data_IF_668752492468
#
_entry.id   IF_668752492468
#
_cell.length_a   1.000
_cell.length_b   1.000
_cell.length_c   1.000
_cell.angle_alpha   90.00
_cell.angle_beta   90.00
_cell.angle_gamma   90.00
#
_symmetry.space_group_name_H-M   'P 1'
#
loop_
_entity.id
_entity.type
_entity.pdbx_description
1 polymer ?
#
# COMPACT_ATOMS: atom_id res chain seq x y z
N UNK A 1 29.23 -10.42 42.32
CA UNK A 1 29.96 -9.55 43.17
C UNK A 1 30.72 -8.55 42.48
N UNK A 2 30.66 -7.04 41.98
CA UNK A 2 31.67 -6.57 41.61
C UNK A 2 31.47 -5.00 40.91
N UNK A 3 30.98 -4.62 42.37
CA UNK A 3 31.20 -2.98 41.83
C UNK A 3 32.44 -2.24 41.88
N UNK A 4 32.18 -1.23 40.72
CA UNK A 4 33.07 -0.36 40.69
C UNK A 4 32.62 1.02 40.77
N UNK A 5 33.41 1.72 41.28
CA UNK A 5 32.80 3.28 41.53
C UNK A 5 33.09 4.18 40.44
N UNK A 6 32.35 4.84 39.99
CA UNK A 6 32.71 6.13 39.13
C UNK A 6 32.27 7.46 40.61
N UNK A 7 33.53 7.95 40.48
CA UNK A 7 33.69 8.98 41.35
C UNK A 7 32.94 10.60 41.24
N UNK A 8 32.78 11.22 41.95
CA UNK A 8 32.19 12.07 41.70
C UNK A 8 33.16 13.44 41.88
N UNK A 9 33.30 14.67 40.63
CA UNK A 9 33.90 15.76 40.89
C UNK A 9 32.86 16.98 40.74
N UNK A 10 32.70 17.32 42.26
CA UNK A 10 31.79 18.34 42.57
C UNK A 10 32.91 19.67 42.09
N UNK A 11 32.08 20.61 41.11
CA UNK A 11 32.84 22.32 41.26
C UNK A 11 32.02 23.03 41.84
N UNK A 12 31.65 23.25 43.08
CA UNK A 12 31.08 24.39 43.87
C UNK A 12 31.43 25.91 43.07
N UNK A 13 30.68 26.64 42.77
CA UNK A 13 31.21 27.77 42.77
C UNK A 13 30.20 28.93 43.40
N UNK A 14 30.29 29.66 44.02
CA UNK A 14 30.26 30.22 45.88
C UNK A 14 28.99 31.50 45.31
N UNK A 15 28.09 32.04 45.95
CA UNK A 15 27.27 32.95 45.95
C UNK A 15 27.88 33.83 46.66
N UNK A 16 27.00 34.90 46.09
CA UNK A 16 26.94 36.30 46.33
C UNK A 16 26.24 37.16 45.89
N UNK A 17 24.79 38.12 46.76
CA UNK A 17 24.08 38.86 46.00
C UNK A 17 22.62 38.61 47.10
N UNK A 18 22.38 39.00 47.59
CA UNK A 18 21.29 39.29 48.52
C UNK A 18 20.21 40.58 47.72
N UNK A 19 19.27 40.45 47.80
CA UNK A 19 18.32 41.47 47.88
C UNK A 19 16.70 40.70 48.31
N UNK A 20 16.45 41.07 49.12
CA UNK A 20 14.78 40.83 49.55
C UNK A 20 13.00 41.06 49.12
N UNK A 21 12.50 40.28 49.17
CA UNK A 21 11.38 40.47 48.88
C UNK A 21 10.04 41.06 48.19
N UNK A 22 9.45 40.07 47.69
CA UNK A 22 7.89 40.21 47.56
C UNK A 22 7.44 40.82 46.49
N UNK A 23 7.05 39.25 45.63
CA UNK A 23 5.29 39.05 45.77
C UNK A 23 5.33 38.09 44.59
N UNK A 24 4.43 36.36 45.26
CA UNK A 24 3.57 35.85 45.06
C UNK A 24 2.49 36.38 44.10
N UNK A 25 2.89 36.28 42.30
CA UNK A 25 1.85 35.51 41.39
C UNK A 25 2.39 35.29 40.08
N UNK A 26 2.13 33.71 39.90
CA UNK A 26 2.51 33.33 38.37
C UNK A 26 3.24 31.98 38.34
N UNK A 27 2.94 31.19 38.54
CA UNK A 27 3.40 29.66 37.62
C UNK A 27 2.94 30.11 36.49
N UNK A 28 4.02 30.48 35.69
CA UNK A 28 4.46 30.55 34.35
C UNK A 28 4.81 29.23 34.57
N UNK A 29 4.16 28.36 33.94
CA UNK A 29 4.93 27.21 33.38
C UNK A 29 5.52 27.90 31.62
N UNK A 30 7.07 27.67 32.46
CA UNK A 30 7.73 27.76 31.30
C UNK A 30 7.86 26.50 30.45
N UNK A 31 6.53 26.53 29.19
CA UNK A 31 6.57 25.94 28.05
C UNK A 31 8.36 25.93 27.43
N UNK A 32 9.08 24.69 28.24
CA UNK A 32 9.73 24.04 27.23
C UNK A 32 9.28 24.83 25.75
N UNK A 33 10.17 25.47 24.77
CA UNK A 33 9.86 25.41 23.38
C UNK A 33 10.52 24.37 22.83
N UNK A 34 9.08 23.10 22.61
CA UNK A 34 8.77 21.82 22.21
C UNK A 34 9.31 21.85 20.55
N UNK A 35 10.29 21.75 20.17
CA UNK A 35 10.82 22.03 19.11
C UNK A 35 9.36 21.53 17.87
N UNK A 36 8.94 22.70 17.51
CA UNK A 36 8.21 22.68 16.30
C UNK A 36 8.17 22.86 15.43
N UNK A 37 7.96 21.19 14.69
CA UNK A 37 7.89 21.06 12.60
C UNK A 37 6.96 22.13 12.82
N UNK A 38 7.82 22.51 11.62
CA UNK A 38 7.07 23.61 10.67
C UNK A 38 7.08 23.72 9.23
N UNK A 39 6.71 24.04 8.74
CA UNK A 39 6.65 23.91 7.00
C UNK A 39 5.58 24.76 6.14
N UNK A 40 6.14 24.58 4.53
CA UNK A 40 4.55 25.12 4.01
C UNK A 40 3.61 24.00 3.86
N UNK A 41 2.36 24.48 3.28
CA UNK A 41 1.36 23.93 2.67
C UNK A 41 0.68 24.34 1.36
N UNK A 42 0.55 23.43 0.50
CA UNK A 42 -0.67 23.82 -1.08
C UNK A 42 -1.10 23.19 -1.66
N UNK A 43 -2.05 23.70 -2.26
CA UNK A 43 -3.11 22.60 -2.55
C UNK A 43 -3.88 23.43 -4.18
N UNK A 44 -3.86 23.06 -4.93
CA UNK A 44 -4.70 23.38 -6.29
C UNK A 44 -6.17 23.48 -6.41
N UNK A 45 -6.57 24.39 -6.79
CA UNK A 45 -8.55 23.90 -7.03
C UNK A 45 -8.56 23.75 -8.38
N UNK A 46 -7.75 23.53 -9.20
CA UNK A 46 -8.46 22.87 -10.61
C UNK A 46 -7.28 22.04 -11.43
N UNK A 47 -7.61 21.42 -11.95
CA UNK A 47 -7.28 20.05 -12.73
C UNK A 47 -7.28 18.99 -11.80
N UNK A 48 -6.18 17.74 -12.24
CA UNK A 48 -6.28 16.55 -11.79
C UNK A 48 -5.91 15.93 -10.48
N UNK A 49 -5.33 17.61 -9.61
CA UNK A 49 -4.83 17.20 -8.32
C UNK A 49 -5.36 18.25 -7.29
N UNK A 50 -6.47 18.47 -7.97
CA UNK A 50 -7.65 19.76 -6.87
C UNK A 50 -8.41 18.87 -6.42
N UNK A 51 -7.90 19.72 -5.17
CA UNK A 51 -8.31 19.78 -3.68
C UNK A 51 -7.03 18.49 -2.84
N UNK A 52 -5.80 18.06 -3.45
CA UNK A 52 -5.07 17.57 -2.77
C UNK A 52 -4.42 18.63 -1.53
N UNK A 53 -4.32 18.53 -0.61
CA UNK A 53 -2.84 19.49 0.22
C UNK A 53 -1.49 18.94 0.32
N UNK A 54 -0.90 19.30 -0.07
CA UNK A 54 0.64 18.70 -0.12
C UNK A 54 1.33 19.38 1.65
N UNK A 55 1.87 18.90 2.44
CA UNK A 55 2.75 19.25 3.27
C UNK A 55 4.38 19.22 3.11
N UNK A 56 4.90 20.13 3.07
CA UNK A 56 6.44 20.03 2.70
C UNK A 56 6.97 20.85 4.42
N UNK A 57 8.07 19.61 4.78
CA UNK A 57 8.97 20.75 5.78
C UNK A 57 9.82 21.61 5.17
N UNK A 58 10.70 22.59 6.46
CA UNK A 58 11.14 23.31 6.05
C UNK A 58 12.30 22.87 5.85
N UNK A 59 12.96 21.46 5.82
CA UNK A 59 14.34 20.83 5.72
C UNK A 59 14.13 20.39 4.80
N UNK A 60 13.19 20.69 3.32
CA UNK A 60 13.08 20.22 2.17
C UNK A 60 12.89 18.81 1.92
N UNK A 61 13.04 17.77 3.34
CA UNK A 61 13.33 16.09 3.26
C UNK A 61 12.03 15.60 3.18
N UNK A 62 10.61 16.09 3.52
CA UNK A 62 9.84 15.14 3.92
C UNK A 62 7.93 16.12 3.18
N UNK A 63 7.79 15.14 2.17
CA UNK A 63 6.54 15.77 1.49
C UNK A 63 5.50 14.42 2.15
N UNK A 64 3.97 15.23 2.87
CA UNK A 64 2.92 14.63 2.93
C UNK A 64 1.55 15.17 2.82
N UNK A 65 0.63 14.13 2.08
CA UNK A 65 -0.73 14.57 2.14
C UNK A 65 -2.11 14.78 2.95
N UNK A 66 -2.28 15.82 3.40
CA UNK A 66 -3.07 15.73 4.09
C UNK A 66 -4.32 14.31 3.48
N UNK A 67 -5.36 13.55 4.63
CA UNK A 67 -6.60 12.83 3.87
C UNK A 67 -7.46 13.67 3.07
N UNK A 68 -7.88 13.49 2.41
CA UNK A 68 -9.14 13.74 0.98
C UNK A 68 -10.31 14.96 2.41
N UNK A 69 -10.50 14.57 3.25
CA UNK A 69 -11.76 14.85 4.22
C UNK A 69 -10.84 15.90 4.67
N UNK A 70 -9.75 15.90 5.65
CA UNK A 70 -9.16 17.16 6.29
C UNK A 70 -8.72 18.23 5.47
N UNK A 71 -8.63 17.74 3.86
CA UNK A 71 -7.40 18.39 3.02
C UNK A 71 -8.85 19.63 2.35
N UNK A 72 -10.09 19.07 2.66
CA UNK A 72 -11.11 19.77 1.72
C UNK A 72 -11.50 20.67 2.70
N UNK A 73 -11.61 20.04 4.45
CA UNK A 73 -12.03 21.10 5.29
C UNK A 73 -11.29 22.20 5.35
N UNK A 74 -9.76 22.02 6.24
CA UNK A 74 -8.34 22.95 5.40
C UNK A 74 -8.61 24.13 3.97
N UNK A 75 -9.41 23.70 3.04
CA UNK A 75 -9.46 24.29 1.74
C UNK A 75 -10.13 25.64 2.00
N UNK A 76 -11.65 24.77 2.36
CA UNK A 76 -13.15 25.63 2.59
C UNK A 76 -12.91 26.82 3.93
N UNK A 77 -11.85 26.15 4.64
CA UNK A 77 -12.42 27.60 5.68
C UNK A 77 -10.97 28.64 5.55
N UNK A 78 -9.65 28.14 5.02
CA UNK A 78 -9.38 28.90 4.63
C UNK A 78 -10.10 30.16 3.28
N UNK A 79 -10.59 29.73 2.61
CA UNK A 79 -11.05 30.28 1.52
C UNK A 79 -12.24 31.13 1.79
N UNK A 80 -12.97 31.02 3.22
CA UNK A 80 -13.82 31.73 3.92
C UNK A 80 -12.87 32.35 4.41
N UNK A 81 -11.98 32.87 5.07
CA UNK A 81 -10.98 33.27 5.79
C UNK A 81 -11.42 33.23 7.09
N UNK A 82 -11.36 32.01 7.46
CA UNK A 82 -11.09 31.78 8.95
C UNK A 82 -9.49 31.17 9.28
N UNK A 83 -9.22 31.45 10.25
CA UNK A 83 -7.78 31.70 10.52
C UNK A 83 -7.18 31.76 11.98
N UNK A 84 -6.05 31.18 12.37
CA UNK A 84 -5.71 30.06 12.46
C UNK A 84 -6.71 28.80 12.47
N UNK A 85 -6.14 27.89 11.79
CA UNK A 85 -6.96 26.65 11.42
C UNK A 85 -6.25 25.63 12.08
N UNK A 86 -6.96 24.80 13.48
CA UNK A 86 -6.12 23.63 14.09
C UNK A 86 -6.26 22.25 13.93
N UNK A 87 -6.14 21.20 13.24
CA UNK A 87 -6.81 20.02 13.49
C UNK A 87 -5.77 19.48 14.69
N UNK A 88 -6.86 18.97 15.59
CA UNK A 88 -6.58 18.05 16.87
C UNK A 88 -6.38 16.92 16.45
N UNK A 89 -5.39 16.07 17.19
CA UNK A 89 -5.30 14.37 16.39
C UNK A 89 -4.81 13.89 18.06
N UNK A 90 -4.83 12.25 18.44
CA UNK A 90 -3.89 12.17 19.58
C UNK A 90 -2.36 12.27 19.59
N UNK A 91 -1.73 11.69 18.26
CA UNK A 91 -0.35 12.27 18.01
C UNK A 91 0.16 13.13 18.04
N UNK A 92 -0.87 14.32 17.78
CA UNK A 92 -0.69 16.12 18.30
C UNK A 92 -1.33 16.99 17.80
N UNK A 93 -1.38 18.29 17.21
CA UNK A 93 -1.78 19.38 16.93
C UNK A 93 -1.13 20.13 15.66
N UNK A 94 -1.84 19.90 14.70
CA UNK A 94 -1.15 20.50 13.17
C UNK A 94 -1.85 22.15 13.01
N UNK A 95 -1.47 23.07 13.34
CA UNK A 95 -1.89 24.58 13.15
C UNK A 95 -1.67 25.30 11.61
N UNK A 96 -3.04 25.28 10.79
CA UNK A 96 -2.37 25.95 9.44
C UNK A 96 -3.10 27.31 9.17
N UNK A 97 -2.12 28.17 9.14
CA UNK A 97 -2.41 29.44 8.34
C UNK A 97 -2.10 29.25 6.98
N UNK A 98 -2.76 30.20 5.82
CA UNK A 98 -2.74 30.96 4.93
C UNK A 98 -3.67 31.34 3.94
N UNK A 99 -3.90 31.31 2.96
CA UNK A 99 -4.49 32.42 1.81
C UNK A 99 -5.40 31.32 0.52
N UNK A 100 -6.25 31.50 0.56
CA UNK A 100 -6.61 31.29 -0.58
C UNK A 100 -7.24 31.96 -1.97
N UNK A 101 -6.92 31.51 -2.98
CA UNK A 101 -7.55 32.00 -4.70
C UNK A 101 -8.31 31.33 -5.68
N UNK A 102 -8.80 31.67 -6.69
CA UNK A 102 -9.61 31.24 -7.41
C UNK A 102 -9.04 29.68 -7.59
N UNK A 103 -7.88 30.19 -8.27
CA UNK A 103 -6.77 28.74 -8.67
C UNK A 103 -5.88 27.86 -7.66
N UNK A 104 -5.82 28.10 -6.59
CA UNK A 104 -4.95 28.11 -5.44
C UNK A 104 -5.17 27.99 -4.07
N UNK A 105 -4.72 27.46 -3.06
CA UNK A 105 -4.65 27.97 -1.43
C UNK A 105 -3.38 27.18 -0.96
N UNK A 106 -2.56 28.06 -0.40
CA UNK A 106 -1.03 27.96 0.15
C UNK A 106 -1.01 28.67 1.74
N UNK A 107 0.06 28.12 2.57
CA UNK A 107 0.45 28.75 3.36
C UNK A 107 1.17 28.05 4.45
N UNK A 108 1.46 28.27 5.32
CA UNK A 108 2.27 27.45 6.66
C UNK A 108 1.41 26.74 7.43
N UNK A 109 1.76 25.50 8.15
CA UNK A 109 1.55 24.54 9.32
C UNK A 109 3.10 24.92 10.32
N UNK A 110 2.32 24.34 11.42
CA UNK A 110 2.83 24.36 12.54
C UNK A 110 2.81 22.82 13.24
N UNK A 111 3.59 21.76 13.84
CA UNK A 111 2.81 20.56 14.39
C UNK A 111 3.19 20.55 15.91
N UNK A 112 2.95 20.66 16.83
CA UNK A 112 3.26 20.25 18.16
C UNK A 112 2.80 18.85 18.38
N UNK A 113 4.25 17.80 18.44
CA UNK A 113 3.75 16.48 18.73
C UNK A 113 2.71 16.20 20.47
N UNK A 114 1.75 15.18 20.32
CA UNK A 114 1.68 15.05 21.73
C UNK A 114 2.52 14.53 22.40
N UNK A 115 3.33 14.63 23.42
CA UNK A 115 4.21 14.04 24.57
C UNK A 115 3.32 12.76 25.42
N UNK A 116 1.83 12.83 25.89
CA UNK A 116 1.67 11.76 26.07
C UNK A 116 1.26 10.42 25.31
N UNK A 117 0.83 10.36 24.28
CA UNK A 117 0.61 9.42 22.81
C UNK A 117 2.02 9.02 22.60
N UNK A 118 3.01 9.76 22.68
CA UNK A 118 4.83 9.51 22.62
C UNK A 118 5.33 8.23 23.95
N UNK A 119 5.07 8.56 24.57
CA UNK A 119 5.11 7.98 25.93
C UNK A 119 4.14 6.42 25.83
N UNK A 120 2.95 6.53 25.67
CA UNK A 120 1.48 5.09 25.36
C UNK A 120 2.88 4.40 24.39
N UNK A 121 3.83 4.94 23.28
CA UNK A 121 4.14 4.01 21.86
C UNK A 121 5.16 3.32 22.78
N UNK A 122 5.50 3.97 23.52
CA UNK A 122 7.26 3.53 24.06
C UNK A 122 6.61 2.25 25.20
N UNK A 123 5.75 2.84 25.89
CA UNK A 123 5.07 2.12 27.17
C UNK A 123 4.79 0.32 26.59
N UNK A 124 4.06 0.21 25.25
CA UNK A 124 3.49 -0.67 24.41
C UNK A 124 4.79 -1.13 24.00
N UNK A 125 5.77 -0.95 24.12
CA UNK A 125 7.14 -1.45 23.28
C UNK A 125 7.20 -1.16 21.83
N UNK A 126 6.67 -0.58 21.45
CA UNK A 126 6.77 0.10 20.00
C UNK A 126 7.53 1.16 19.92
N UNK A 127 8.55 1.00 20.75
CA UNK A 127 9.98 2.40 20.45
C UNK A 127 9.22 3.86 20.55
N UNK A 128 10.08 4.06 20.69
CA UNK A 128 9.52 6.02 20.79
C UNK A 128 9.77 6.45 19.36
N UNK A 129 8.23 7.19 19.43
CA UNK A 129 8.52 7.61 17.88
C UNK A 129 9.25 8.93 17.58
N UNK A 130 9.95 9.45 16.53
CA UNK A 130 10.28 10.62 16.37
C UNK A 130 9.31 11.89 15.96
N UNK A 131 9.64 12.85 15.96
CA UNK A 131 8.81 14.16 15.72
C UNK A 131 8.01 14.02 14.72
N UNK A 132 8.78 13.56 13.54
CA UNK A 132 8.45 13.63 12.11
C UNK A 132 7.83 12.24 12.10
N UNK A 133 7.83 11.10 12.78
CA UNK A 133 6.72 10.17 12.48
C UNK A 133 5.34 10.23 13.29
N UNK A 134 5.74 11.37 14.26
CA UNK A 134 4.49 11.72 15.47
C UNK A 134 3.86 12.57 14.37
N UNK A 135 4.15 13.50 13.79
CA UNK A 135 3.46 14.00 12.36
C UNK A 135 2.75 13.34 11.07
N UNK A 136 3.46 11.96 10.95
CA UNK A 136 2.99 11.01 10.29
C UNK A 136 1.39 10.17 10.83
N UNK A 137 1.95 9.87 11.79
CA UNK A 137 1.18 9.53 12.40
C UNK A 137 -0.43 10.57 12.68
N UNK A 138 -0.21 11.97 13.09
CA UNK A 138 -1.48 13.04 13.14
C UNK A 138 -2.35 12.80 11.31
N UNK A 139 -1.21 13.29 10.40
CA UNK A 139 -1.79 13.11 9.50
C UNK A 139 -2.65 11.91 8.86
N UNK A 140 -1.89 11.32 9.04
CA UNK A 140 -2.95 9.74 8.49
C UNK A 140 -4.01 9.20 10.15
N UNK A 141 -3.77 9.92 10.94
CA UNK A 141 -4.91 10.28 11.90
C UNK A 141 -5.21 8.32 12.60
N UNK A 142 -3.54 8.68 13.37
CA UNK A 142 -3.41 7.75 14.19
C UNK A 142 -4.06 7.74 15.44
N UNK A 143 -4.95 6.50 16.19
CA UNK A 143 -5.17 6.58 17.19
C UNK A 143 -5.29 5.63 18.23
N UNK A 144 -4.99 6.01 19.73
CA UNK A 144 -5.10 4.58 20.80
C UNK A 144 -5.61 3.60 20.61
N UNK A 145 -6.68 4.38 20.20
CA UNK A 145 -7.79 2.63 19.85
C UNK A 145 -7.63 1.72 18.96
N UNK A 146 -6.89 2.60 17.28
CA UNK A 146 -6.02 1.51 16.52
C UNK A 146 -4.99 0.70 17.05
N UNK A 147 -3.97 1.30 17.66
CA UNK A 147 -2.73 1.03 18.47
C UNK A 147 -3.12 -0.22 19.18
N UNK A 148 -3.95 0.03 19.97
CA UNK A 148 -5.23 -1.25 21.03
C UNK A 148 -5.50 -2.56 20.36
N UNK A 149 -6.40 -1.93 19.37
CA UNK A 149 -6.84 -3.51 18.51
C UNK A 149 -5.29 -3.72 17.46
N UNK A 150 -4.75 -3.04 16.96
CA UNK A 150 -3.72 -3.91 16.53
C UNK A 150 -2.61 -4.78 17.30
N UNK A 151 -2.32 -4.74 18.19
CA UNK A 151 -1.52 -4.85 19.24
C UNK A 151 -2.17 -5.83 20.00
N UNK A 152 -3.75 -5.96 20.22
CA UNK A 152 -4.21 -6.62 21.25
C UNK A 152 -4.43 -8.00 19.90
N UNK A 153 -4.54 -7.69 18.56
CA UNK A 153 -4.33 -8.93 17.11
C UNK A 153 -3.02 -9.62 17.44
N UNK A 154 -2.24 -8.52 18.19
CA UNK A 154 -0.44 -9.82 17.46
C UNK A 154 0.06 -9.16 16.43
N UNK A 155 -0.53 -8.06 15.75
CA UNK A 155 -0.12 -7.93 14.28
C UNK A 155 1.19 -6.91 14.49
N UNK A 156 1.53 -6.26 15.68
CA UNK A 156 2.43 -5.27 15.81
C UNK A 156 3.62 -6.13 16.24
N UNK A 157 5.11 -5.82 15.27
CA UNK A 157 6.24 -6.03 15.74
C UNK A 157 6.53 -4.78 16.92
N UNK A 158 7.78 -4.50 17.38
CA UNK A 158 9.01 -3.56 18.16
C UNK A 158 8.72 -2.29 17.48
N UNK A 159 8.04 -2.09 16.45
CA UNK A 159 8.60 -1.08 15.59
C UNK A 159 7.35 0.03 15.17
N UNK A 160 7.73 1.42 15.50
CA UNK A 160 6.58 2.64 15.09
C UNK A 160 6.31 2.04 14.08
N UNK A 161 6.88 1.94 13.02
CA UNK A 161 7.15 2.24 11.92
C UNK A 161 5.67 1.13 10.80
N UNK A 162 5.20 0.05 11.75
CA UNK A 162 4.54 -0.66 11.38
C UNK A 162 3.16 0.01 11.72
N UNK A 163 2.77 0.37 12.97
CA UNK A 163 1.78 1.62 12.51
C UNK A 163 1.61 2.66 12.01
N UNK A 164 2.31 3.08 11.61
CA UNK A 164 2.53 4.32 10.55
C UNK A 164 2.16 3.31 9.13
N UNK A 165 2.78 2.02 8.41
CA UNK A 165 2.16 1.74 7.34
C UNK A 165 0.89 1.59 7.71
N UNK A 166 -0.13 0.76 9.38
CA UNK A 166 -0.97 0.26 9.10
C UNK A 166 -2.06 1.98 9.16
N UNK A 167 -1.84 2.86 9.78
CA UNK A 167 -2.23 4.23 9.18
C UNK A 167 -2.82 4.73 7.90
N UNK A 168 -1.34 4.60 7.10
CA UNK A 168 -1.40 4.93 5.93
C UNK A 168 -2.38 4.03 4.78
N UNK A 169 -2.29 2.61 4.86
CA UNK A 169 -3.00 2.04 4.28
C UNK A 169 -4.59 1.87 5.09
N UNK A 170 -4.90 2.41 5.87
CA UNK A 170 -6.04 2.37 6.42
C UNK A 170 -6.28 0.74 7.03
N UNK A 171 -5.65 0.20 7.60
CA UNK A 171 -5.31 -1.38 7.56
C UNK A 171 -6.05 -0.94 9.30
N UNK A 172 -7.23 -1.71 10.06
CA UNK A 172 -7.48 -1.73 11.12
C UNK A 172 -8.36 -2.91 11.67
N UNK A 173 -8.86 -2.81 13.19
CA UNK A 173 -9.33 -3.94 13.53
C UNK A 173 -10.30 -4.45 13.08
N UNK A 174 -11.07 -3.46 12.51
CA UNK A 174 -12.72 -3.79 11.62
C UNK A 174 -11.93 -4.54 10.32
N UNK A 175 -11.30 -4.29 9.35
CA UNK A 175 -10.12 -4.90 8.28
C UNK A 175 -9.80 -5.90 8.70
N UNK A 176 -8.89 -6.27 9.54
CA UNK A 176 -9.00 -7.52 10.19
C UNK A 176 -10.24 -8.66 10.34
N UNK A 177 -10.97 -8.01 11.50
CA UNK A 177 -12.06 -9.02 11.45
C UNK A 177 -12.69 -9.44 10.61
N UNK A 178 -12.60 -8.37 9.22
CA UNK A 178 -13.53 -8.89 7.98
C UNK A 178 -12.94 -10.13 7.09
N UNK A 179 -11.55 -9.96 7.82
CA UNK A 179 -10.87 -11.19 6.76
C UNK A 179 -10.70 -12.70 7.69
N UNK A 180 -11.13 -12.53 9.07
CA UNK A 180 -10.67 -13.51 10.03
C UNK A 180 -12.00 -14.10 9.95
N UNK A 181 -12.99 -13.19 9.47
CA UNK A 181 -15.07 -14.01 9.75
C UNK A 181 -14.98 -14.66 8.39
N UNK A 182 -13.78 -14.61 7.21
CA UNK A 182 -14.00 -14.97 6.23
C UNK A 182 -12.50 -16.57 6.38
N UNK A 183 -12.17 -17.08 7.82
CA UNK A 183 -11.11 -17.70 7.91
C UNK A 183 -9.93 -17.67 7.40
N UNK A 184 -9.81 -15.98 6.71
CA UNK A 184 -8.08 -15.75 6.66
C UNK A 184 -7.31 -15.75 7.92
N UNK A 185 -6.22 -15.29 8.02
CA UNK A 185 -5.27 -14.85 9.35
C UNK A 185 -4.16 -14.61 8.50
N UNK A 186 -4.68 -13.35 7.99
CA UNK A 186 -3.20 -12.25 7.38
C UNK A 186 -2.39 -11.75 8.44
N UNK A 187 -1.29 -11.84 8.38
CA UNK A 187 -0.16 -10.44 9.22
C UNK A 187 -0.35 -9.38 8.75
N UNK A 188 0.30 -8.31 9.52
CA UNK A 188 0.34 -6.90 9.16
C UNK A 188 0.80 -6.53 7.89
N UNK A 189 1.50 -7.64 6.95
CA UNK A 189 2.48 -7.27 6.28
C UNK A 189 1.04 -7.43 4.52
N UNK A 190 0.33 -8.66 4.93
CA UNK A 190 -0.40 -9.39 4.48
C UNK A 190 -1.66 -8.29 4.16
N UNK A 191 -2.25 -7.93 4.87
CA UNK A 191 -3.37 -6.59 5.21
C UNK A 191 -2.62 -5.64 4.31
N UNK A 192 -1.91 -4.88 4.95
CA UNK A 192 -1.15 -3.57 3.79
C UNK A 192 -1.56 -3.95 2.22
N UNK A 193 -0.56 -5.22 2.13
CA UNK A 193 -1.17 -5.52 0.60
C UNK A 193 -2.18 -5.46 0.23
N UNK A 194 -3.55 -6.42 0.91
CA UNK A 194 -4.74 -6.54 0.61
C UNK A 194 -5.32 -5.26 0.21
N UNK A 195 -4.88 -3.92 1.16
CA UNK A 195 -5.25 -2.44 1.00
C UNK A 195 -4.82 -1.85 -0.13
N UNK A 196 -3.09 -2.35 -0.72
CA UNK A 196 -2.79 -1.81 -1.85
C UNK A 196 -3.71 -2.12 -2.56
N UNK A 197 -3.68 -3.70 -3.04
CA UNK A 197 -4.44 -4.52 -4.27
C UNK A 197 -5.69 -4.44 -3.88
N UNK A 198 -6.50 -4.33 -2.97
CA UNK A 198 -7.80 -4.08 -3.18
C UNK A 198 -8.62 -5.50 -2.72
N UNK A 199 -7.39 -6.33 -2.32
CA UNK A 199 -8.09 -7.79 -1.99
C UNK A 199 -8.79 -7.20 -0.68
N UNK A 200 -10.40 -7.26 -0.94
CA UNK A 200 -11.87 -7.00 -0.41
C UNK A 200 -12.50 -8.34 0.12
N UNK A 201 -12.99 -8.31 1.14
CA UNK A 201 -14.02 -9.42 1.92
C UNK A 201 -15.09 -9.62 0.35
N UNK A 202 -15.69 -8.78 -0.34
CA UNK A 202 -16.43 -8.94 -1.46
C UNK A 202 -15.62 -10.13 -2.56
N UNK A 203 -14.51 -9.73 -2.64
CA UNK A 203 -13.51 -10.25 -3.70
C UNK A 203 -13.15 -12.04 -3.68
N UNK A 204 -12.37 -12.29 -1.79
CA UNK A 204 -12.49 -12.91 -1.39
C UNK A 204 -13.57 -13.95 -1.31
N UNK A 205 -14.95 -13.79 -1.02
CA UNK A 205 -16.26 -14.74 -1.19
C UNK A 205 -16.19 -15.21 -2.76
N UNK A 206 -15.94 -13.95 -3.87
CA UNK A 206 -16.00 -14.11 -5.32
C UNK A 206 -15.20 -15.13 -5.71
N UNK A 207 -14.06 -15.26 -5.26
CA UNK A 207 -13.02 -16.35 -5.83
C UNK A 207 -13.23 -17.62 -5.21
N UNK A 208 -13.85 -17.80 -3.89
CA UNK A 208 -13.75 -18.96 -3.11
C UNK A 208 -15.05 -19.35 -3.52
N UNK A 209 -16.31 -18.49 -4.02
CA UNK A 209 -17.54 -19.24 -5.02
C UNK A 209 -17.03 -19.76 -6.18
N UNK A 210 -16.16 -19.17 -6.75
CA UNK A 210 -15.57 -19.75 -8.24
C UNK A 210 -14.08 -21.06 -7.87
N UNK A 211 -14.58 -21.50 -6.69
CA UNK A 211 -13.62 -22.28 -6.27
C UNK A 211 -11.96 -22.44 -6.60
N UNK A 212 -11.46 -21.31 -7.02
CA UNK A 212 -10.12 -20.65 -7.25
C UNK A 212 -9.12 -19.58 -6.43
N UNK A 213 -9.28 -20.49 -5.42
CA UNK A 213 -7.90 -19.91 -4.05
C UNK A 213 -8.65 -19.54 -3.03
N UNK A 214 -8.54 -20.13 -1.62
CA UNK A 214 -8.88 -19.68 -0.74
C UNK A 214 -8.11 -19.02 0.59
N UNK A 215 -6.78 -19.37 0.34
CA UNK A 215 -5.54 -18.50 1.52
C UNK A 215 -5.26 -17.04 0.84
N UNK A 216 -4.42 -16.80 1.18
CA UNK A 216 -4.24 -15.24 1.26
C UNK A 216 -3.49 -14.74 0.19
N UNK A 217 -2.20 -15.67 -0.24
CA UNK A 217 -1.08 -15.21 -0.87
C UNK A 217 -1.59 -15.75 -2.11
N UNK A 218 -2.67 -16.74 -2.58
CA UNK A 218 -3.41 -16.89 -3.75
C UNK A 218 -4.31 -15.62 -4.06
N UNK A 219 -4.84 -15.18 -2.99
CA UNK A 219 -6.07 -14.13 -3.38
C UNK A 219 -5.35 -13.03 -3.46
N UNK A 220 -4.22 -12.83 -3.08
CA UNK A 220 -3.27 -11.36 -3.54
C UNK A 220 -3.02 -11.50 -4.48
N UNK A 221 -2.08 -12.46 -5.20
CA UNK A 221 -1.21 -12.65 -6.18
C UNK A 221 -2.61 -12.43 -7.62
N UNK A 222 -3.75 -12.77 -7.62
CA UNK A 222 -4.74 -12.96 -8.04
C UNK A 222 -5.26 -11.37 -8.48
N UNK A 223 -4.99 -10.30 -7.50
CA UNK A 223 -5.72 -9.51 -7.82
C UNK A 223 -4.13 -8.43 -8.47
N UNK A 224 -2.93 -8.82 -7.98
CA UNK A 224 -1.64 -8.14 -8.69
C UNK A 224 -1.89 -8.27 -9.86
N UNK A 225 -2.35 -9.75 -10.36
CA UNK A 225 -2.22 -9.81 -12.02
C UNK A 225 -3.76 -9.44 -12.35
N UNK A 226 -4.59 -9.07 -11.39
CA UNK A 226 -6.27 -8.90 -12.70
C UNK A 226 -6.83 -10.09 -12.81
N UNK A 227 -7.22 -11.09 -11.81
CA UNK A 227 -8.00 -12.52 -12.10
C UNK A 227 -9.00 -11.66 -11.67
N UNK A 228 -10.16 -11.82 -12.29
CA UNK A 228 -11.66 -11.55 -12.38
C UNK A 228 -12.48 -12.79 -12.15
N UNK A 229 -13.82 -13.02 -11.97
CA UNK A 229 -15.08 -13.33 -12.05
C UNK A 229 -14.94 -13.70 -13.78
N UNK A 230 -15.26 -12.86 -14.33
CA UNK A 230 -15.50 -12.41 -16.15
C UNK A 230 -13.91 -13.66 -16.78
N UNK A 231 -12.97 -13.43 -16.12
CA UNK A 231 -11.74 -13.97 -16.95
C UNK A 231 -11.76 -15.74 -16.47
N UNK A 232 -11.98 -16.33 -15.35
CA UNK A 232 -12.61 -17.63 -14.75
C UNK A 232 -13.78 -17.80 -15.81
N UNK A 233 -14.71 -17.36 -15.66
CA UNK A 233 -15.38 -17.81 -16.15
C UNK A 233 -15.63 -18.00 -18.00
N UNK A 234 -14.68 -17.42 -18.28
CA UNK A 234 -13.96 -17.05 -20.19
C UNK A 234 -13.22 -18.50 -20.06
N UNK A 235 -12.76 -18.59 -19.29
CA UNK A 235 -11.71 -19.89 -19.36
C UNK A 235 -12.74 -21.34 -19.09
N UNK A 236 -13.84 -21.40 -18.01
CA UNK A 236 -14.48 -22.63 -17.81
C UNK A 236 -15.18 -22.84 -19.45
N UNK A 237 -15.60 -21.76 -20.06
CA UNK A 237 -16.80 -21.92 -21.08
C UNK A 237 -15.58 -22.48 -22.96
N UNK A 238 -14.07 -22.36 -22.48
CA UNK A 238 -13.53 -23.15 -23.34
C UNK A 238 -13.69 -24.42 -23.42
N UNK A 239 -13.99 -25.11 -22.27
CA UNK A 239 -14.38 -26.21 -21.83
C UNK A 239 -13.06 -27.26 -21.52
N UNK A 240 -11.72 -26.34 -21.31
CA UNK A 240 -10.57 -27.04 -20.53
C UNK A 240 -10.63 -27.57 -20.07
N UNK A 241 -11.41 -27.77 -18.97
CA UNK A 241 -11.84 -27.85 -17.52
C UNK A 241 -11.87 -26.48 -16.77
N UNK A 242 -11.81 -27.31 -15.33
CA UNK A 242 -11.66 -26.28 -13.98
C UNK A 242 -10.70 -26.10 -13.68
N UNK A 243 -10.16 -24.48 -13.60
CA UNK A 243 -8.94 -24.44 -13.53
C UNK A 243 -8.38 -24.03 -11.63
N UNK A 244 -7.63 -24.46 -11.14
CA UNK A 244 -7.05 -24.43 -9.88
C UNK A 244 -6.97 -23.15 -9.53
N UNK A 245 -6.29 -22.41 -8.43
CA UNK A 245 -5.64 -21.42 -8.13
C UNK A 245 -4.27 -21.09 -9.23
N UNK A 246 -3.18 -21.99 -9.08
CA UNK A 246 -1.98 -21.89 -9.78
C UNK A 246 -2.39 -21.88 -11.03
N UNK A 247 -3.57 -22.28 -11.67
CA UNK A 247 -3.63 -22.49 -13.14
C UNK A 247 -3.99 -21.30 -13.57
N UNK A 248 -5.16 -21.02 -12.81
CA UNK A 248 -6.01 -19.42 -13.21
C UNK A 248 -4.94 -18.61 -13.10
N UNK A 249 -3.75 -17.90 -12.14
CA UNK A 249 -2.73 -17.29 -12.21
C UNK A 249 -1.87 -17.42 -13.33
N UNK A 250 -1.14 -18.79 -13.95
CA UNK A 250 -0.31 -18.83 -14.80
C UNK A 250 -1.20 -18.15 -16.05
N UNK A 251 -2.49 -18.88 -16.18
CA UNK A 251 -3.15 -18.22 -17.38
C UNK A 251 -3.10 -16.85 -17.59
N UNK A 252 -3.26 -16.25 -16.62
CA UNK A 252 -3.39 -14.43 -16.68
C UNK A 252 -2.22 -14.01 -16.93
N UNK A 253 -0.97 -14.72 -16.21
CA UNK A 253 0.85 -13.89 -15.90
C UNK A 253 0.97 -14.46 -17.97
N UNK A 254 0.80 -15.39 -18.53
CA UNK A 254 1.28 -15.59 -19.92
C UNK A 254 0.49 -15.02 -20.97
N UNK A 255 -0.97 -14.24 -20.34
CA UNK A 255 -1.98 -13.50 -21.54
C UNK A 255 -2.73 -15.19 -22.11
N UNK A 256 -3.06 -16.01 -21.55
CA UNK A 256 -3.82 -17.34 -21.95
C UNK A 256 -5.61 -16.64 -21.38
N UNK A 257 -6.10 -16.21 -22.30
CA UNK A 257 -7.92 -15.78 -22.51
C UNK A 257 -8.68 -16.40 -23.02
N UNK A 258 -9.82 -16.32 -23.14
CA UNK A 258 -10.98 -16.92 -23.99
C UNK A 258 -10.36 -16.92 -25.25
N UNK A 259 -10.45 -15.21 -26.00
CA UNK A 259 -10.23 -14.77 -27.05
C UNK A 259 -8.81 -15.54 -27.60
N UNK A 260 -8.12 -15.79 -27.23
CA UNK A 260 -6.45 -16.51 -27.72
C UNK A 260 -6.62 -17.82 -27.63
N UNK A 261 -7.48 -18.68 -27.03
CA UNK A 261 -7.96 -19.82 -26.93
C UNK A 261 -8.99 -20.22 -28.18
N UNK A 262 -9.78 -19.57 -28.26
CA UNK A 262 -10.79 -19.68 -29.28
C UNK A 262 -9.60 -19.14 -30.67
N UNK A 263 -9.00 -18.52 -30.97
CA UNK A 263 -7.96 -17.99 -31.92
C UNK A 263 -7.16 -19.06 -32.21
N UNK A 264 -6.75 -20.11 -31.28
CA UNK A 264 -5.89 -21.02 -31.64
C UNK A 264 -6.97 -22.34 -31.84
N UNK A 265 -8.21 -22.43 -31.63
CA UNK A 265 -9.17 -23.17 -32.36
C UNK A 265 -9.40 -22.87 -33.35
N UNK A 266 -9.35 -21.77 -34.21
CA UNK A 266 -9.68 -21.45 -35.53
C UNK A 266 -8.47 -22.01 -36.27
N UNK A 267 -7.10 -21.80 -35.98
CA UNK A 267 -5.81 -22.30 -36.62
C UNK A 267 -6.15 -23.79 -36.44
N UNK A 268 -6.96 -24.25 -36.02
CA UNK A 268 -6.61 -25.78 -36.00
C UNK A 268 -5.49 -25.99 -34.82
N UNK A 269 -5.44 -25.72 -33.77
CA UNK A 269 -4.43 -26.23 -32.58
C UNK A 269 -4.97 -25.99 -31.15
N UNK A 270 -5.92 -26.36 -30.97
CA UNK A 270 -6.52 -26.20 -29.61
C UNK A 270 -5.71 -27.33 -28.87
N UNK A 271 -5.39 -26.46 -27.53
CA UNK A 271 -4.20 -26.90 -26.60
C UNK A 271 -5.28 -28.52 -26.01
N UNK A 272 -4.84 -29.76 -25.46
CA UNK A 272 -5.67 -30.44 -24.88
C UNK A 272 -5.98 -30.47 -23.76
N UNK A 273 -5.03 -29.06 -22.51
CA UNK A 273 -5.52 -28.69 -21.40
C UNK A 273 -5.19 -27.22 -21.17
N UNK A 274 -5.59 -26.60 -20.24
CA UNK A 274 -4.96 -25.60 -19.59
C UNK A 274 -3.21 -25.88 -19.60
N UNK A 275 -3.10 -26.78 -19.09
CA UNK A 275 -1.08 -26.83 -18.93
C UNK A 275 -0.27 -26.35 -20.40
N UNK A 276 -1.00 -27.37 -21.31
CA UNK A 276 -0.31 -26.77 -22.28
C UNK A 276 -1.05 -25.72 -23.14
N UNK A 277 -2.04 -24.79 -23.23
CA UNK A 277 -2.25 -23.59 -23.46
C UNK A 277 -1.18 -22.75 -22.74
N UNK A 278 -1.00 -22.57 -21.55
CA UNK A 278 0.31 -21.96 -20.63
C UNK A 278 1.38 -22.23 -21.55
N UNK A 279 1.56 -23.65 -21.92
CA UNK A 279 2.88 -23.62 -22.28
C UNK A 279 2.99 -23.30 -23.90
N UNK A 280 1.93 -23.72 -24.37
CA UNK A 280 2.02 -22.61 -26.04
C UNK A 280 2.44 -21.26 -25.60
N UNK A 281 1.71 -20.84 -25.10
CA UNK A 281 1.80 -19.40 -25.15
C UNK A 281 3.23 -18.84 -24.43
N UNK A 282 4.06 -20.00 -23.35
CA UNK A 282 5.53 -19.47 -22.48
C UNK A 282 6.34 -19.96 -23.94
N UNK A 283 6.27 -20.90 -25.02
CA UNK A 283 7.05 -21.11 -26.34
C UNK A 283 6.97 -20.68 -27.50
N UNK A 284 5.76 -19.19 -27.16
CA UNK A 284 5.50 -19.09 -28.62
C UNK A 284 4.86 -20.01 -29.92
N UNK A 285 3.74 -20.84 -29.71
CA UNK A 285 2.81 -21.09 -30.08
C UNK A 285 2.15 -20.85 -30.51
N UNK A 286 1.96 -19.96 -32.01
CA UNK A 286 0.69 -19.23 -31.66
C UNK A 286 -0.29 -19.23 -32.96
N UNK A 287 -1.43 -18.48 -33.76
CA UNK A 287 -2.21 -19.28 -34.21
C UNK A 287 -1.24 -18.93 -36.17
N UNK A 288 -0.86 -17.72 -35.91
CA UNK A 288 0.05 -17.52 -37.03
C UNK A 288 0.98 -18.48 -37.30
N UNK A 289 1.63 -18.80 -36.41
CA UNK A 289 2.48 -20.09 -36.84
C UNK A 289 1.98 -21.24 -37.29
N UNK A 290 1.08 -21.34 -36.94
CA UNK A 290 0.06 -23.19 -37.03
C UNK A 290 -0.19 -22.61 -38.56
N UNK A 291 -1.14 -21.87 -38.80
CA UNK A 291 -1.56 -20.94 -40.23
C UNK A 291 -0.45 -21.55 -41.26
N UNK A 292 1.07 -20.98 -40.86
CA UNK A 292 1.86 -21.02 -41.75
C UNK A 292 2.78 -22.56 -42.00
N UNK A 293 2.33 -23.12 -40.59
CA UNK A 293 3.31 -24.57 -41.05
C UNK A 293 2.17 -25.27 -41.83
N UNK A 294 0.67 -24.94 -41.59
CA UNK A 294 -0.23 -25.59 -42.81
C UNK A 294 -0.39 -25.32 -44.23
N UNK A 295 0.05 -23.68 -43.93
CA UNK A 295 0.68 -23.54 -45.67
C UNK A 295 1.42 -24.05 -46.19
N UNK A 296 2.70 -24.67 -45.73
CA UNK A 296 3.47 -25.61 -46.15
C UNK A 296 3.67 -26.92 -46.33
N UNK A 297 2.40 -27.52 -46.03
CA UNK A 297 1.74 -28.87 -46.11
C UNK A 297 2.29 -29.72 -44.78
N UNK A 298 2.85 -28.78 -43.65
CA UNK A 298 2.39 -29.55 -42.26
C UNK A 298 1.27 -29.90 -41.90
N UNK A 299 0.31 -30.64 -41.74
CA UNK A 299 -1.17 -30.83 -41.48
C UNK A 299 -0.91 -32.00 -40.80
N UNK A 300 -1.59 -31.99 -39.24
CA UNK A 300 -1.86 -32.56 -38.55
C UNK A 300 -1.39 -32.68 -37.85
N UNK A 301 -0.45 -31.67 -36.86
CA UNK A 301 0.32 -31.48 -35.70
C UNK A 301 -0.11 -31.80 -34.91
N UNK A 302 -0.18 -32.14 -33.66
CA UNK A 302 -0.64 -32.29 -32.56
C UNK A 302 0.23 -31.18 -31.51
N UNK A 303 -0.81 -30.29 -30.41
CA UNK A 303 0.29 -29.65 -29.65
C UNK A 303 2.02 -29.87 -29.36
N UNK A 304 1.88 -31.17 -28.91
CA UNK A 304 3.26 -31.85 -28.57
C UNK A 304 4.32 -31.45 -29.69
N UNK A 305 3.89 -31.75 -30.69
CA UNK A 305 4.55 -31.52 -32.14
C UNK A 305 4.79 -29.87 -32.28
N UNK A 306 3.87 -28.89 -32.19
CA UNK A 306 4.07 -27.58 -32.27
C UNK A 306 5.21 -27.01 -31.28
N UNK A 307 4.86 -27.70 -29.78
CA UNK A 307 5.82 -27.56 -28.72
C UNK A 307 7.27 -28.22 -29.10
N UNK A 308 7.71 -28.87 -29.54
CA UNK A 308 8.65 -29.61 -30.17
C UNK A 308 9.32 -28.71 -31.11
N UNK A 309 8.85 -28.57 -32.11
CA UNK A 309 9.25 -27.13 -33.11
C UNK A 309 9.54 -25.93 -32.78
N UNK A 310 8.83 -25.26 -31.62
CA UNK A 310 8.78 -24.42 -31.25
C UNK A 310 10.35 -24.05 -30.28
N UNK A 311 10.67 -24.85 -29.30
CA UNK A 311 11.35 -25.42 -28.25
C UNK A 311 12.96 -25.34 -29.31
N UNK A 312 12.90 -26.08 -30.03
CA UNK A 312 13.88 -27.36 -30.51
C UNK A 312 14.55 -25.58 -32.14
N UNK A 313 13.04 -24.60 -32.71
CA UNK A 313 13.66 -23.88 -33.24
C UNK A 313 12.93 -24.25 -34.40
N UNK A 314 12.64 -25.40 -35.02
CA UNK A 314 12.89 -26.34 -35.82
C UNK A 314 11.86 -25.57 -36.80
N UNK A 315 10.85 -24.52 -36.46
CA UNK A 315 10.25 -23.67 -37.32
C UNK A 315 11.24 -22.36 -38.33
N UNK A 316 12.49 -21.86 -37.59
CA UNK A 316 13.17 -21.69 -38.43
C UNK A 316 13.55 -22.15 -39.94
N UNK A 317 13.87 -23.88 -39.81
CA UNK A 317 14.13 -24.37 -40.89
C UNK A 317 12.87 -25.18 -41.73
N UNK A 318 11.63 -24.90 -41.38
CA UNK A 318 10.49 -25.32 -41.76
C UNK A 318 9.82 -24.48 -42.81
N UNK A 319 10.01 -23.08 -42.09
CA UNK A 319 9.42 -21.81 -42.93
C UNK A 319 10.29 -20.89 -43.37
N UNK A 320 11.61 -21.34 -43.83
CA UNK A 320 12.28 -20.62 -44.31
C UNK A 320 12.40 -20.70 -46.09
N UNK A 321 11.97 -19.14 -46.56
CA UNK A 321 11.49 -19.68 -47.85
C UNK A 321 12.65 -20.01 -48.67
N UNK A 322 12.47 -20.80 -50.05
CA UNK A 322 13.26 -21.34 -51.27
C UNK A 322 13.97 -20.32 -51.25
N UNK A 323 15.46 -20.90 -51.84
CA UNK A 323 16.60 -20.22 -52.38
C UNK A 323 16.06 -19.62 -53.82
N UNK A 324 16.09 -18.29 -53.95
CA UNK A 324 16.14 -17.72 -55.23
C UNK A 324 16.45 -17.78 -56.49
#
# INVERSE_FOLDING_TARGET
>A
MGRTRRSRVAVAAVLTGAALAGTTVGAGAALAAQALLQGTWSAEMGGRRAGEVALRLDDGRHVSSLPDRDAADLIRRIASGEGPWSLAREAGVLTFEGTASERRARGTFTFRPDGAFREDMDALGLGRPSDREMLAAAVHGLTRERVRSLSGAGLLGDEFDDLLAAAIFDVDGAFLQSMEALGLRPDLDQLVAFRIHEVTPAFVREMRELGVGDDADDLLAMRIHGVSRAFVDAIRATGLGEPDADQVLALRIHGVDGAWLESMAEAGAEPADLDEAVAFRIHGVTPDLVRRLRERGYDGLDGDDLLKIRIHGLDRLILRPPPR
#
